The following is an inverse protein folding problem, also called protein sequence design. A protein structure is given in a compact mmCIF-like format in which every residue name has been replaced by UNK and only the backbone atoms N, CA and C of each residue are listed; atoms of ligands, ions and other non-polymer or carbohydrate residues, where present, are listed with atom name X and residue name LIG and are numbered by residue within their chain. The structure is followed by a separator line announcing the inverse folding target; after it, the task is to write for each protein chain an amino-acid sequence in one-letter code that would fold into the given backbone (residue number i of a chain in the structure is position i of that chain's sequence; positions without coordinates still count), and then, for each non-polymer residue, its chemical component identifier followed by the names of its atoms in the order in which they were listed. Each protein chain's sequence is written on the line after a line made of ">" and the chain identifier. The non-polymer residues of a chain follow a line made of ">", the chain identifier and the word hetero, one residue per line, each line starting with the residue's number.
data_IF_208300212924
#
_entry.id   IF_208300212924
#
_cell.length_a   1.000
_cell.length_b   1.000
_cell.length_c   1.000
_cell.angle_alpha   90.00
_cell.angle_beta   90.00
_cell.angle_gamma   90.00
#
_symmetry.space_group_name_H-M   'P 1'
#
loop_
_entity.id
_entity.type
_entity.pdbx_description
1 polymer ?
#
# COMPACT_ATOMS: atom_id res chain seq x y z
N UNK A 1 -26.94 41.89 45.05
CA UNK A 1 -27.45 41.83 43.74
C UNK A 1 -26.76 42.59 42.88
N UNK A 2 -25.54 42.08 42.67
CA UNK A 2 -24.56 42.30 41.38
C UNK A 2 -23.68 41.49 41.06
N UNK A 3 -24.00 40.64 40.75
CA UNK A 3 -23.43 39.39 39.21
C UNK A 3 -24.09 38.39 38.72
N UNK A 4 -25.20 38.79 38.44
CA UNK A 4 -26.51 38.12 37.13
C UNK A 4 -26.57 38.98 36.05
N UNK A 5 -25.59 39.98 35.89
CA UNK A 5 -25.44 40.98 34.45
C UNK A 5 -24.59 40.69 33.91
N UNK A 6 -23.55 39.88 33.66
CA UNK A 6 -22.25 40.20 32.37
C UNK A 6 -22.05 38.32 32.23
N UNK A 7 -23.28 37.50 32.03
CA UNK A 7 -23.12 36.32 31.26
C UNK A 7 -24.08 35.90 30.01
N UNK A 8 -24.70 37.37 29.72
CA UNK A 8 -25.43 37.19 28.11
C UNK A 8 -24.94 38.06 26.97
N UNK A 9 -23.69 38.54 26.91
CA UNK A 9 -22.98 39.03 25.80
C UNK A 9 -21.88 38.42 25.33
N UNK A 10 -21.53 37.03 25.87
CA UNK A 10 -20.43 35.96 24.81
C UNK A 10 -21.22 34.70 23.76
N UNK A 11 -22.40 34.94 24.15
CA UNK A 11 -23.30 33.87 23.25
C UNK A 11 -23.60 35.11 21.52
N UNK A 12 -23.45 35.80 21.46
CA UNK A 12 -23.55 36.53 20.23
C UNK A 12 -22.72 36.34 19.03
N UNK A 13 -21.79 36.62 19.61
CA UNK A 13 -19.98 36.41 18.74
C UNK A 13 -20.31 34.85 17.94
N UNK A 14 -20.06 34.36 18.73
CA UNK A 14 -20.11 32.78 18.27
C UNK A 14 -20.61 32.22 17.65
N UNK A 15 -22.15 32.88 17.50
CA UNK A 15 -23.60 32.35 16.52
C UNK A 15 -22.55 33.39 15.29
N UNK A 16 -22.99 34.55 15.26
CA UNK A 16 -22.61 34.95 14.10
C UNK A 16 -20.92 34.75 13.20
N UNK A 17 -20.28 34.03 13.81
CA UNK A 17 -18.69 33.49 13.42
C UNK A 17 -19.22 32.19 12.58
N UNK A 18 -19.93 31.02 13.12
CA UNK A 18 -20.31 30.04 12.42
C UNK A 18 -21.22 30.47 11.07
N UNK A 19 -21.95 31.23 11.41
CA UNK A 19 -23.06 32.01 10.16
C UNK A 19 -22.28 32.62 9.00
N UNK A 20 -21.17 33.13 9.76
CA UNK A 20 -20.64 33.58 8.58
C UNK A 20 -19.55 32.73 8.00
N UNK A 21 -18.92 30.99 8.69
CA UNK A 21 -18.32 29.88 8.00
C UNK A 21 -18.74 29.32 6.96
N UNK A 22 -20.31 28.69 7.56
CA UNK A 22 -21.44 28.50 6.86
C UNK A 22 -21.61 29.82 5.33
N UNK A 23 -21.77 30.63 5.62
CA UNK A 23 -22.08 31.55 4.16
C UNK A 23 -20.81 31.71 3.53
N UNK A 24 -19.50 31.29 3.71
CA UNK A 24 -18.32 30.80 2.73
C UNK A 24 -18.23 29.62 2.17
N UNK A 25 -18.58 28.69 3.13
CA UNK A 25 -18.89 27.03 2.21
C UNK A 25 -20.23 27.38 1.43
N UNK A 26 -21.44 27.69 1.38
CA UNK A 26 -22.15 27.91 0.36
C UNK A 26 -21.69 28.56 -0.72
N UNK A 27 -21.03 29.86 -0.53
CA UNK A 27 -20.46 30.73 -1.67
C UNK A 27 -19.28 30.03 -3.00
N UNK A 28 -18.64 29.42 -2.02
CA UNK A 28 -17.55 28.42 -2.50
C UNK A 28 -18.21 26.89 -3.29
N UNK A 29 -19.10 26.84 -2.39
CA UNK A 29 -19.61 25.48 -3.28
C UNK A 29 -20.61 25.47 -4.25
N UNK A 30 -20.98 26.60 -4.62
CA UNK A 30 -21.80 27.31 -5.81
C UNK A 30 -20.77 28.12 -6.72
N UNK A 31 -19.64 28.25 -6.37
CA UNK A 31 -18.62 28.89 -7.37
C UNK A 31 -18.18 27.30 -7.84
N UNK A 32 -17.43 26.68 -7.35
CA UNK A 32 -17.31 25.71 -7.80
C UNK A 32 -18.62 24.42 -8.70
N UNK A 33 -19.92 24.97 -8.48
CA UNK A 33 -20.96 24.63 -9.46
C UNK A 33 -21.08 25.23 -10.97
N UNK A 34 -20.87 26.72 -10.78
CA UNK A 34 -20.63 27.75 -11.93
C UNK A 34 -19.31 26.94 -13.06
N UNK A 35 -18.29 27.15 -12.65
CA UNK A 35 -16.49 26.71 -12.95
C UNK A 35 -17.46 25.02 -13.27
N UNK A 36 -17.84 24.11 -12.90
CA UNK A 36 -17.99 22.79 -13.33
C UNK A 36 -19.17 23.30 -14.65
N UNK A 37 -20.29 23.84 -14.86
CA UNK A 37 -21.20 24.31 -15.67
C UNK A 37 -20.60 24.97 -17.12
N UNK A 38 -19.41 25.71 -16.40
CA UNK A 38 -18.79 26.54 -17.64
C UNK A 38 -17.87 25.44 -18.13
N UNK A 39 -17.29 24.51 -17.95
CA UNK A 39 -16.63 23.49 -18.63
C UNK A 39 -17.34 22.74 -19.53
N UNK A 40 -18.66 22.77 -19.29
CA UNK A 40 -19.51 21.49 -20.08
C UNK A 40 -20.36 21.57 -20.98
N UNK A 41 -19.31 23.18 -22.00
CA UNK A 41 -20.19 23.61 -22.96
C UNK A 41 -19.24 23.58 -24.33
N UNK A 42 -18.96 22.56 -24.55
CA UNK A 42 -18.25 22.46 -26.16
C UNK A 42 -19.21 22.89 -27.60
N UNK A 43 -18.90 23.86 -28.26
CA UNK A 43 -19.29 24.46 -29.68
C UNK A 43 -19.39 23.65 -30.01
N UNK A 44 -20.58 23.78 -30.95
CA UNK A 44 -21.29 22.76 -32.06
C UNK A 44 -20.81 23.52 -33.26
N UNK A 45 -20.18 23.49 -33.89
CA UNK A 45 -19.88 24.01 -35.47
C UNK A 45 -20.78 23.63 -36.75
N UNK A 46 -21.62 23.31 -37.05
CA UNK A 46 -22.69 22.67 -38.02
C UNK A 46 -21.76 23.25 -39.07
N UNK A 47 -21.83 22.21 -39.81
CA UNK A 47 -21.85 22.22 -41.70
C UNK A 47 -20.56 21.00 -42.26
N UNK A 48 -21.06 19.83 -43.09
CA UNK A 48 -21.47 19.41 -43.99
C UNK A 48 -21.73 18.20 -44.25
N UNK A 49 -23.09 17.82 -44.38
CA UNK A 49 -23.35 16.55 -45.16
C UNK A 49 -23.07 16.56 -46.95
N UNK A 50 -22.17 15.48 -47.35
CA UNK A 50 -22.64 14.84 -48.47
C UNK A 50 -22.00 13.36 -48.64
N UNK A 51 -23.02 12.52 -49.19
CA UNK A 51 -22.87 11.02 -49.29
C UNK A 51 -22.20 10.99 -50.52
N UNK A 52 -21.37 9.55 -50.54
CA UNK A 52 -20.73 8.94 -50.89
C UNK A 52 -19.53 8.26 -51.21
N UNK A 53 -19.77 6.43 -51.03
CA UNK A 53 -18.37 5.35 -51.26
C UNK A 53 -19.03 4.88 -52.89
N UNK A 54 -18.18 3.89 -53.22
CA UNK A 54 -16.91 3.79 -53.17
C UNK A 54 -16.03 3.27 -54.53
N UNK A 55 -14.72 3.80 -54.40
CA UNK A 55 -14.00 2.75 -55.44
C UNK A 55 -12.47 2.43 -55.18
N UNK A 56 -11.88 1.44 -55.52
CA UNK A 56 -10.57 0.71 -55.40
C UNK A 56 -9.47 1.68 -55.98
N UNK A 57 -8.25 1.13 -55.18
CA UNK A 57 -7.14 0.81 -56.44
C UNK A 57 -6.10 1.91 -56.36
N UNK A 58 -4.70 1.53 -55.87
CA UNK A 58 -3.44 1.97 -56.14
C UNK A 58 -2.57 2.58 -55.22
N UNK A 59 -1.95 1.98 -54.28
CA UNK A 59 -0.31 1.26 -54.87
C UNK A 59 1.29 2.76 -54.43
N UNK A 60 1.77 1.95 -53.62
CA UNK A 60 2.98 2.63 -53.73
C UNK A 60 3.32 4.58 -52.89
N UNK A 61 4.68 4.25 -52.68
CA UNK A 61 5.08 3.60 -51.46
C UNK A 61 5.92 4.51 -50.12
N UNK A 62 6.11 3.85 -49.08
CA UNK A 62 6.53 4.62 -47.90
C UNK A 62 8.12 4.33 -47.83
N UNK A 63 8.32 5.89 -47.85
CA UNK A 63 9.61 6.40 -48.18
C UNK A 63 10.45 5.64 -46.56
N UNK A 64 11.21 4.71 -46.23
CA UNK A 64 12.61 4.22 -45.12
C UNK A 64 13.50 5.67 -44.84
N UNK A 65 13.27 6.14 -43.72
CA UNK A 65 14.17 6.66 -43.01
C UNK A 65 15.49 5.61 -42.49
N UNK A 66 16.86 5.90 -43.10
CA UNK A 66 17.86 5.05 -42.64
C UNK A 66 18.48 5.14 -41.65
N UNK A 67 19.17 4.90 -40.54
CA UNK A 67 19.88 5.72 -39.55
C UNK A 67 21.13 5.72 -40.04
N UNK A 68 22.01 6.69 -38.98
CA UNK A 68 23.41 6.72 -38.84
C UNK A 68 23.78 8.14 -39.22
N UNK A 69 23.91 8.71 -37.47
CA UNK A 69 24.89 9.96 -37.13
C UNK A 69 25.84 9.08 -36.47
N UNK A 70 27.15 8.53 -36.79
CA UNK A 70 28.25 8.32 -35.34
C UNK A 70 29.21 9.69 -35.04
N UNK A 71 29.45 9.70 -33.40
CA UNK A 71 30.37 10.19 -32.78
C UNK A 71 31.37 11.05 -33.17
N UNK A 72 32.60 10.96 -32.48
CA UNK A 72 33.37 10.70 -31.51
C UNK A 72 33.91 10.35 -29.95
N UNK A 73 34.48 9.55 -29.30
CA UNK A 73 35.15 8.77 -28.38
C UNK A 73 36.01 9.84 -27.33
N UNK A 74 35.70 9.43 -26.23
CA UNK A 74 37.16 9.37 -25.53
C UNK A 74 37.30 7.98 -25.19
N UNK A 75 38.64 7.49 -25.16
CA UNK A 75 39.19 5.85 -24.73
C UNK A 75 40.32 7.00 -24.24
N UNK A 76 40.53 6.09 -22.80
CA UNK A 76 41.64 5.95 -22.22
C UNK A 76 41.73 4.29 -21.44
N UNK A 77 42.65 3.76 -21.89
CA UNK A 77 42.83 2.34 -21.07
C UNK A 77 43.87 2.41 -20.18
N UNK A 78 43.64 1.70 -18.38
CA UNK A 78 44.89 1.31 -18.44
C UNK A 78 44.75 -0.12 -17.31
N UNK A 79 45.06 -0.66 -18.03
CA UNK A 79 45.81 -2.25 -17.32
C UNK A 79 46.63 -2.11 -16.42
N UNK A 80 46.42 -2.62 -15.38
CA UNK A 80 47.47 -3.38 -14.26
C UNK A 80 47.37 -4.46 -13.71
N UNK A 81 48.23 -5.48 -13.73
CA UNK A 81 48.76 -6.62 -13.16
C UNK A 81 48.23 -7.16 -12.08
N UNK A 82 47.33 -8.75 -11.78
CA UNK A 82 47.32 -9.10 -10.84
C UNK A 82 48.44 -8.88 -9.70
N UNK A 83 48.72 -9.08 -8.68
CA UNK A 83 49.40 -9.30 -7.70
C UNK A 83 48.15 -10.09 -6.50
N UNK A 84 48.91 -11.31 -5.98
CA UNK A 84 48.26 -11.51 -4.70
C UNK A 84 48.85 -10.55 -3.32
N UNK A 85 48.33 -10.50 -2.66
CA UNK A 85 48.59 -9.73 -1.02
C UNK A 85 47.44 -10.57 0.04
N UNK A 86 48.06 -11.63 0.31
CA UNK A 86 47.80 -12.14 2.01
C UNK A 86 48.27 -11.04 2.79
N UNK A 87 46.52 -10.46 3.19
CA UNK A 87 46.33 -9.33 4.11
C UNK A 87 45.37 -9.19 5.01
N UNK A 88 44.83 -9.87 6.30
CA UNK A 88 43.79 -9.49 7.08
C UNK A 88 43.94 -7.97 7.17
N UNK A 89 42.24 -7.36 6.74
CA UNK A 89 42.15 -6.21 7.15
C UNK A 89 41.19 -6.05 8.70
N UNK A 90 41.90 -5.13 9.42
CA UNK A 90 41.69 -4.97 10.59
C UNK A 90 39.52 -4.43 10.32
N UNK A 91 38.95 -4.66 10.95
CA UNK A 91 37.74 -4.25 11.69
C UNK A 91 37.74 -2.91 12.04
N UNK A 92 37.57 -1.35 11.42
CA UNK A 92 37.12 -0.75 11.26
C UNK A 92 35.77 -0.46 11.76
N UNK A 93 35.79 0.58 12.67
CA UNK A 93 34.19 0.99 13.46
C UNK A 93 33.67 1.73 12.60
N UNK A 94 32.04 0.95 11.89
CA UNK A 94 31.14 1.84 11.70
C UNK A 94 30.78 2.84 12.58
N UNK A 95 30.77 4.40 12.24
CA UNK A 95 30.26 5.22 13.28
C UNK A 95 28.48 5.46 13.59
N UNK A 96 28.36 5.67 14.83
CA UNK A 96 26.94 5.62 15.40
C UNK A 96 26.24 6.49 15.16
N UNK A 97 26.37 7.47 14.02
CA UNK A 97 25.40 8.46 13.42
C UNK A 97 24.43 7.92 12.50
N UNK A 98 24.20 6.61 12.75
CA UNK A 98 23.10 6.27 11.62
C UNK A 98 21.62 6.28 11.94
N UNK A 99 21.66 5.85 13.68
CA UNK A 99 20.75 5.95 14.35
C UNK A 99 20.21 7.27 14.57
N UNK A 100 20.72 8.21 14.81
CA UNK A 100 20.14 9.64 15.00
C UNK A 100 19.60 10.17 13.85
N UNK A 101 19.59 9.97 12.73
CA UNK A 101 19.02 10.54 11.68
C UNK A 101 17.88 9.75 11.34
N UNK A 102 17.23 8.01 11.49
CA UNK A 102 16.05 7.33 11.47
C UNK A 102 15.24 8.31 12.17
N UNK A 103 15.66 8.05 13.75
CA UNK A 103 14.65 9.05 15.03
C UNK A 103 14.20 10.55 14.63
N UNK A 104 15.15 11.01 13.52
CA UNK A 104 14.69 12.49 13.26
C UNK A 104 13.56 12.32 11.80
N UNK A 105 13.82 11.43 11.13
CA UNK A 105 12.73 10.81 10.19
C UNK A 105 11.47 10.42 10.79
N UNK A 106 11.50 10.09 11.64
CA UNK A 106 10.28 9.30 12.51
C UNK A 106 9.50 10.87 12.94
N UNK A 107 10.03 11.84 13.80
CA UNK A 107 9.50 12.75 14.13
C UNK A 107 9.30 14.00 12.82
N UNK A 108 10.05 13.93 11.77
CA UNK A 108 9.98 14.82 10.87
C UNK A 108 8.77 14.52 9.94
N UNK A 109 8.12 13.23 10.07
CA UNK A 109 6.41 13.10 9.14
C UNK A 109 5.79 13.93 9.54
N UNK A 110 4.96 14.29 8.51
CA UNK A 110 3.43 14.92 8.21
C UNK A 110 2.78 13.88 9.19
N UNK A 111 2.46 14.18 9.86
CA UNK A 111 1.58 13.10 10.53
C UNK A 111 0.35 12.54 9.78
N UNK A 112 0.15 11.21 9.52
CA UNK A 112 -0.63 11.02 8.92
C UNK A 112 -2.00 10.64 9.77
N UNK A 113 -3.15 11.33 9.71
CA UNK A 113 -4.07 12.22 10.55
C UNK A 113 -5.48 11.52 10.22
N UNK A 114 -6.12 10.77 11.38
CA UNK A 114 -7.64 9.95 11.45
C UNK A 114 -8.19 11.17 12.03
N UNK A 115 -9.09 11.03 11.40
CA UNK A 115 -10.48 12.51 12.14
C UNK A 115 -11.63 11.85 12.07
N UNK A 116 -12.28 11.59 13.09
CA UNK A 116 -13.86 11.65 13.33
C UNK A 116 -14.98 12.53 13.37
N UNK A 117 -15.74 12.21 12.56
CA UNK A 117 -16.75 13.26 12.61
C UNK A 117 -18.35 12.51 12.58
N UNK A 118 -18.84 12.23 13.71
CA UNK A 118 -19.97 11.25 13.56
C UNK A 118 -19.92 10.29 12.99
N UNK A 119 -20.94 9.32 12.03
CA UNK A 119 -20.07 8.63 11.34
C UNK A 119 -19.90 8.06 10.15
N UNK A 120 -18.47 9.31 10.28
CA UNK A 120 -17.63 9.34 9.01
C UNK A 120 -15.88 9.78 9.82
N UNK A 121 -15.14 8.91 8.86
CA UNK A 121 -13.71 8.82 9.07
C UNK A 121 -13.28 9.20 7.96
N UNK A 122 -12.25 10.34 8.66
CA UNK A 122 -11.29 10.96 7.42
C UNK A 122 -10.05 10.36 7.44
N UNK A 123 -9.53 9.34 6.61
CA UNK A 123 -8.18 9.50 6.94
C UNK A 123 -7.36 10.48 5.65
N UNK A 124 -5.83 11.02 6.45
CA UNK A 124 -5.08 11.86 5.55
C UNK A 124 -3.65 10.87 5.76
N UNK A 125 -2.61 10.94 4.39
CA UNK A 125 -1.64 10.30 4.20
C UNK A 125 -0.73 12.15 3.80
N UNK A 126 0.62 11.97 4.06
CA UNK A 126 1.50 12.80 3.80
C UNK A 126 1.90 12.03 2.17
N UNK A 127 1.50 11.40 1.10
CA UNK A 127 1.74 11.04 -0.31
C UNK A 127 0.36 11.25 -1.30
N UNK A 128 0.49 10.96 -2.64
CA UNK A 128 -1.17 11.33 -3.54
C UNK A 128 -1.02 10.29 -3.65
N UNK A 129 -1.38 8.80 -2.90
CA UNK A 129 -1.76 7.76 -3.06
C UNK A 129 -2.91 7.51 -2.67
N UNK A 130 -4.45 7.18 -3.80
CA UNK A 130 -5.10 6.63 -3.38
C UNK A 130 -5.59 5.45 -3.41
N UNK A 131 -4.89 4.54 -3.48
CA UNK A 131 -5.15 3.07 -3.57
C UNK A 131 -5.85 2.48 -2.56
N UNK A 132 -5.69 3.02 -1.20
CA UNK A 132 -6.24 1.81 0.10
C UNK A 132 -7.69 1.94 -0.39
N UNK A 133 -8.33 3.34 -0.98
CA UNK A 133 -9.58 3.48 -1.31
C UNK A 133 -9.68 2.66 -2.23
N UNK A 134 -9.38 2.40 -3.22
CA UNK A 134 -9.31 1.32 -4.02
C UNK A 134 -9.76 -0.08 -4.20
N UNK A 135 -8.16 -0.14 -3.11
CA UNK A 135 -8.35 -1.74 -2.08
C UNK A 135 -9.66 -2.27 -1.52
N UNK A 136 -10.67 -1.14 -0.60
CA UNK A 136 -11.57 -1.24 0.15
C UNK A 136 -12.84 -1.06 -1.05
N UNK A 137 -12.76 -0.40 -2.47
CA UNK A 137 -13.84 -0.46 -3.12
C UNK A 137 -13.68 -2.04 -3.33
N UNK A 138 -12.60 -2.30 -4.21
CA UNK A 138 -12.49 -4.00 -4.94
C UNK A 138 -12.93 -5.01 -3.90
N UNK A 139 -12.45 -5.02 -2.61
CA UNK A 139 -13.04 -5.37 -1.60
C UNK A 139 -14.51 -5.84 -1.38
N UNK A 140 -15.01 -4.50 -1.34
CA UNK A 140 -16.08 -4.57 -1.09
C UNK A 140 -17.35 -5.08 -2.41
N UNK A 141 -16.43 -5.56 -3.50
CA UNK A 141 -17.39 -5.59 -4.32
C UNK A 141 -17.43 -6.96 -4.89
N UNK A 142 -15.91 -7.32 -4.27
CA UNK A 142 -15.73 -9.21 -4.59
C UNK A 142 -16.10 -9.76 -3.55
N UNK A 143 -16.39 -9.42 -2.59
CA UNK A 143 -16.37 -9.95 -1.29
C UNK A 143 -17.73 -9.79 0.15
N UNK A 144 -17.56 -10.45 0.56
CA UNK A 144 -18.84 -10.72 1.70
C UNK A 144 -17.85 -9.68 3.02
N UNK A 145 -16.57 -9.51 2.62
CA UNK A 145 -15.78 -9.01 3.87
C UNK A 145 -16.14 -7.32 4.30
N UNK A 146 -16.46 -7.65 5.30
CA UNK A 146 -16.59 -6.11 6.05
C UNK A 146 -16.13 -5.06 6.07
N UNK A 147 -15.63 -3.86 4.89
CA UNK A 147 -14.60 -3.14 5.09
C UNK A 147 -15.71 -1.60 5.16
N UNK A 148 -14.55 -0.74 5.32
CA UNK A 148 -14.82 0.93 5.28
C UNK A 148 -15.49 1.10 4.03
N UNK A 149 -16.86 1.59 4.25
CA UNK A 149 -17.23 2.26 2.95
C UNK A 149 -16.68 3.46 2.59
N UNK A 150 -16.46 3.50 1.40
CA UNK A 150 -15.54 4.82 1.04
C UNK A 150 -16.39 5.26 0.26
N UNK A 151 -16.63 6.85 0.67
CA UNK A 151 -17.45 7.82 0.32
C UNK A 151 -16.53 8.74 -1.11
N UNK A 152 -15.83 9.28 -0.72
CA UNK A 152 -14.82 10.15 -1.32
C UNK A 152 -13.20 10.01 -1.53
N UNK A 153 -12.31 9.58 -2.48
CA UNK A 153 -10.94 9.44 -2.78
C UNK A 153 -10.36 10.20 -3.36
N UNK A 154 -9.70 11.55 -2.82
CA UNK A 154 -8.97 12.57 -3.72
C UNK A 154 -7.75 12.78 -3.07
N UNK A 155 -6.99 13.41 -4.17
CA UNK A 155 -5.56 14.30 -3.59
C UNK A 155 -5.64 15.66 -3.30
N UNK A 156 -5.15 16.60 -2.74
CA UNK A 156 -4.97 17.64 -2.63
C UNK A 156 -3.70 18.41 -1.50
N UNK A 157 -3.04 19.37 -2.46
CA UNK A 157 -1.68 19.84 -1.67
C UNK A 157 -0.64 18.70 -1.17
N UNK A 158 -0.60 17.55 -2.38
CA UNK A 158 0.44 16.96 -2.18
C UNK A 158 0.17 15.63 -0.43
N UNK A 159 -1.30 15.29 -0.74
CA UNK A 159 -1.64 14.43 0.46
C UNK A 159 -2.68 13.81 0.05
N UNK A 160 -3.43 12.67 0.21
CA UNK A 160 -4.21 11.70 0.28
C UNK A 160 -5.20 11.87 1.38
N UNK A 161 -6.57 11.93 0.68
CA UNK A 161 -7.97 12.06 2.00
C UNK A 161 -8.98 11.03 1.30
N UNK A 162 -9.47 9.88 1.95
CA UNK A 162 -9.98 8.96 2.04
C UNK A 162 -11.29 9.33 3.05
N UNK A 163 -12.25 9.75 2.59
CA UNK A 163 -13.99 9.89 3.48
C UNK A 163 -14.35 8.88 3.32
N UNK A 164 -14.49 7.68 4.34
CA UNK A 164 -15.24 6.80 4.54
C UNK A 164 -16.37 6.76 5.83
N UNK A 165 -17.07 5.71 5.87
CA UNK A 165 -17.72 5.38 7.19
C UNK A 165 -16.80 5.04 7.91
N UNK A 166 -17.24 5.35 9.53
CA UNK A 166 -16.82 4.77 10.52
C UNK A 166 -17.52 3.74 10.55
N UNK A 167 -16.68 2.82 10.80
CA UNK A 167 -17.12 1.36 11.75
C UNK A 167 -17.28 1.46 13.13
N UNK A 168 -18.30 1.45 13.62
CA UNK A 168 -18.38 0.96 15.21
C UNK A 168 -17.86 -0.33 15.58
N UNK A 169 -16.67 -0.15 16.17
CA UNK A 169 -16.23 -1.71 16.74
C UNK A 169 -14.69 -1.22 17.58
N UNK A 170 -14.56 -2.84 18.19
CA UNK A 170 -13.36 -2.39 18.91
C UNK A 170 -11.86 -3.18 17.89
N UNK A 171 -10.91 -2.74 18.26
CA UNK A 171 -9.89 -3.50 17.68
C UNK A 171 -9.98 -4.77 18.20
N UNK A 172 -9.62 -6.01 17.87
CA UNK A 172 -9.89 -7.73 18.11
C UNK A 172 -8.75 -7.43 19.11
N UNK A 173 -7.62 -6.91 18.92
CA UNK A 173 -6.07 -6.93 20.22
C UNK A 173 -6.30 -6.34 21.65
N UNK A 174 -7.66 -5.12 21.40
CA UNK A 174 -7.80 -4.73 22.99
C UNK A 174 -9.01 -5.44 23.45
N UNK A 175 -8.49 -5.90 25.30
CA UNK A 175 -8.87 -7.14 25.53
C UNK A 175 -8.80 -8.70 25.06
N UNK A 176 -7.57 -8.87 24.39
CA UNK A 176 -8.05 -10.20 23.36
C UNK A 176 -7.64 -10.96 24.78
N UNK A 177 -6.97 -11.10 25.62
CA UNK A 177 -5.85 -12.03 26.53
C UNK A 177 -6.92 -12.09 27.26
N UNK A 178 -7.66 -11.18 27.69
CA UNK A 178 -9.43 -11.74 28.76
C UNK A 178 -10.52 -11.79 28.26
N UNK A 179 -10.27 -12.70 27.19
CA UNK A 179 -11.67 -13.23 26.43
C UNK A 179 -11.65 -14.70 26.75
N UNK A 180 -12.80 -15.23 26.35
CA UNK A 180 -12.98 -16.99 26.81
C UNK A 180 -11.74 -17.23 25.27
N UNK A 181 -12.20 -18.75 25.73
CA UNK A 181 -11.30 -19.39 24.08
C UNK A 181 -12.65 -19.79 23.33
N UNK A 182 -13.93 -19.81 23.32
CA UNK A 182 -14.53 -20.11 22.76
C UNK A 182 -14.81 -18.21 21.96
N UNK A 183 -15.33 -17.51 22.70
CA UNK A 183 -15.19 -15.75 21.64
C UNK A 183 -13.73 -16.09 20.35
N UNK A 184 -12.40 -16.08 21.18
CA UNK A 184 -11.48 -16.01 20.66
C UNK A 184 -11.83 -17.06 19.12
N UNK A 185 -12.15 -18.58 19.37
CA UNK A 185 -12.59 -19.35 18.34
C UNK A 185 -13.20 -19.04 17.38
N UNK A 186 -14.84 -18.15 18.02
CA UNK A 186 -15.67 -17.64 16.96
C UNK A 186 -15.20 -16.62 16.00
N UNK A 187 -14.15 -15.73 16.25
CA UNK A 187 -13.24 -14.44 15.54
C UNK A 187 -12.81 -15.29 14.55
N UNK A 188 -11.74 -16.21 14.70
CA UNK A 188 -10.66 -17.01 14.39
C UNK A 188 -11.48 -17.21 13.39
N UNK A 189 -12.67 -18.01 13.51
CA UNK A 189 -13.77 -18.82 12.27
C UNK A 189 -14.23 -18.01 11.40
N UNK A 190 -14.32 -16.58 11.42
CA UNK A 190 -14.88 -15.89 11.06
C UNK A 190 -13.61 -14.98 10.17
N UNK A 191 -12.70 -14.85 9.97
CA UNK A 191 -11.36 -14.38 9.67
C UNK A 191 -10.93 -15.68 8.77
N UNK A 192 -11.08 -16.93 9.04
CA UNK A 192 -10.45 -18.10 8.50
C UNK A 192 -11.17 -17.62 7.10
N UNK A 193 -12.79 -17.86 7.37
CA UNK A 193 -13.55 -17.64 6.16
C UNK A 193 -13.52 -16.62 5.16
N UNK A 194 -13.73 -15.44 5.62
CA UNK A 194 -13.19 -13.98 4.87
C UNK A 194 -12.18 -14.16 3.76
N UNK A 195 -10.41 -14.61 4.75
CA UNK A 195 -9.51 -15.07 4.33
C UNK A 195 -9.79 -16.07 2.83
N UNK A 196 -10.20 -16.97 3.61
CA UNK A 196 -10.57 -18.15 1.96
C UNK A 196 -11.36 -17.23 0.62
N UNK A 197 -12.21 -16.39 1.58
CA UNK A 197 -13.35 -15.71 0.33
C UNK A 197 -12.26 -14.73 -0.61
N UNK A 198 -11.67 -14.20 0.77
CA UNK A 198 -10.53 -12.97 -0.24
C UNK A 198 -9.79 -13.43 -1.05
N UNK A 199 -8.61 -14.60 -0.57
CA UNK A 199 -8.03 -15.74 -1.68
C UNK A 199 -8.67 -16.33 -2.82
N UNK A 200 -10.04 -16.02 -2.93
CA UNK A 200 -10.59 -16.93 -3.76
C UNK A 200 -11.20 -16.12 -5.02
N UNK A 201 -10.43 -14.62 -5.11
CA UNK A 201 -10.79 -13.55 -6.20
C UNK A 201 -9.54 -13.66 -6.93
N UNK A 202 -9.84 -14.23 -8.32
CA UNK A 202 -8.76 -14.47 -9.11
C UNK A 202 -8.22 -12.88 -9.52
N UNK A 203 -7.24 -13.07 -10.07
CA UNK A 203 -6.42 -11.95 -10.38
C UNK A 203 -6.79 -11.61 -11.68
N UNK A 204 -6.51 -10.34 -12.19
CA UNK A 204 -7.00 -9.82 -13.37
C UNK A 204 -5.92 -10.70 -13.89
N UNK A 205 -5.92 -10.44 -15.79
CA UNK A 205 -5.25 -11.37 -16.60
C UNK A 205 -4.15 -10.63 -16.78
N UNK A 206 -2.72 -10.99 -16.78
CA UNK A 206 -1.70 -10.26 -17.21
C UNK A 206 -1.32 -9.73 -15.56
N UNK A 207 -1.71 -10.32 -14.71
CA UNK A 207 -1.48 -9.31 -13.11
C UNK A 207 -0.07 -10.04 -12.85
N UNK A 208 0.89 -9.16 -12.27
CA UNK A 208 1.91 -9.83 -11.73
C UNK A 208 1.67 -9.20 -10.28
N UNK A 209 3.17 -8.84 -9.37
CA UNK A 209 2.87 -8.83 -8.03
C UNK A 209 3.01 -7.48 -8.37
N UNK A 210 1.55 -6.73 -7.52
CA UNK A 210 1.46 -5.49 -7.55
C UNK A 210 0.37 -4.95 -6.84
N UNK A 211 0.16 -3.46 -6.82
CA UNK A 211 -1.55 -3.26 -5.98
C UNK A 211 -2.65 -3.85 -6.73
N UNK A 212 -3.51 -3.40 -5.62
CA UNK A 212 -5.10 -3.71 -6.29
C UNK A 212 -5.46 -3.12 -7.90
N UNK A 213 -4.80 -1.88 -7.91
CA UNK A 213 -5.05 -1.61 -9.21
C UNK A 213 -3.99 -1.56 -10.25
N UNK A 214 -3.12 -2.23 -9.64
CA UNK A 214 -1.75 -2.92 -10.79
C UNK A 214 -0.97 -1.92 -10.80
N UNK A 215 -0.56 -0.73 -9.54
CA UNK A 215 0.31 -0.27 -9.39
C UNK A 215 1.55 -0.67 -8.50
N UNK A 216 2.11 0.34 -8.45
CA UNK A 216 3.43 0.04 -6.91
C UNK A 216 3.05 -0.54 -5.64
N UNK A 217 2.96 -1.33 -4.95
CA UNK A 217 2.66 -1.61 -3.94
C UNK A 217 3.24 -0.82 -2.81
N UNK A 218 2.67 -0.53 -1.86
CA UNK A 218 3.04 0.10 -0.36
C UNK A 218 2.87 -0.59 0.35
N UNK A 219 4.44 -0.29 1.11
CA UNK A 219 4.79 -1.38 2.65
C UNK A 219 5.95 -0.74 3.05
N UNK A 220 5.46 -0.28 4.31
CA UNK A 220 6.86 0.01 4.93
C UNK A 220 7.55 -0.43 5.70
N UNK A 221 7.00 -1.97 5.87
CA UNK A 221 8.09 -2.68 6.40
C UNK A 221 8.73 -3.16 5.17
N UNK A 222 9.24 -3.10 3.98
CA UNK A 222 10.38 -3.17 3.26
C UNK A 222 11.43 -1.99 3.24
N UNK A 223 12.24 -2.40 3.09
CA UNK A 223 13.62 -1.58 3.28
C UNK A 223 13.74 -0.66 2.18
N UNK A 224 14.53 0.35 2.04
CA UNK A 224 15.06 1.29 0.94
C UNK A 224 14.43 2.27 0.91
N UNK A 225 12.76 1.76 0.39
CA UNK A 225 11.39 2.75 -0.05
C UNK A 225 10.10 2.34 0.03
N UNK A 226 9.24 3.33 0.10
CA UNK A 226 7.58 2.88 0.45
C UNK A 226 7.06 2.17 -0.81
N UNK A 227 7.03 2.44 -1.94
CA UNK A 227 6.84 1.93 -3.01
C UNK A 227 8.02 1.21 -3.73
N UNK A 228 6.99 -0.44 -3.86
CA UNK A 228 7.64 -1.17 -4.57
C UNK A 228 7.44 -1.99 -5.89
N UNK A 229 7.94 -2.02 -6.93
CA UNK A 229 7.44 -2.31 -8.26
C UNK A 229 6.32 -1.49 -9.00
N UNK A 230 5.21 -2.18 -9.65
CA UNK A 230 4.85 -3.20 -9.78
C UNK A 230 5.95 -4.44 -10.46
N UNK A 231 5.96 -5.41 -10.07
CA UNK A 231 6.75 -6.97 -10.31
C UNK A 231 6.03 -7.78 -11.66
N UNK A 232 6.28 -7.85 -12.85
CA UNK A 232 5.38 -8.72 -13.90
C UNK A 232 5.61 -9.99 -13.45
N UNK A 233 6.57 -10.57 -12.41
CA UNK A 233 6.46 -11.99 -12.37
C UNK A 233 7.02 -12.06 -10.73
N UNK A 234 6.67 -13.09 -10.04
CA UNK A 234 7.04 -13.39 -8.93
C UNK A 234 8.62 -13.59 -8.51
N UNK A 235 9.52 -14.08 -9.73
CA UNK A 235 10.97 -13.74 -9.70
C UNK A 235 11.43 -12.52 -9.86
N UNK A 236 10.78 -11.51 -10.48
CA UNK A 236 11.24 -9.87 -10.36
C UNK A 236 11.12 -9.61 -9.11
N UNK A 237 9.70 -9.40 -8.60
CA UNK A 237 9.85 -9.97 -7.08
C UNK A 237 10.56 -10.08 -6.07
N UNK A 238 11.16 -11.17 -6.04
CA UNK A 238 11.92 -11.98 -5.20
C UNK A 238 13.17 -11.58 -5.56
N UNK A 239 13.66 -10.68 -6.32
CA UNK A 239 15.03 -10.28 -7.25
C UNK A 239 15.13 -9.10 -6.45
N UNK A 240 14.01 -8.20 -6.53
CA UNK A 240 14.00 -6.85 -5.51
C UNK A 240 14.20 -7.29 -4.13
N UNK A 241 13.56 -8.32 -3.50
CA UNK A 241 13.43 -8.25 -1.91
C UNK A 241 14.90 -8.44 -1.25
N UNK A 242 16.03 -9.22 -2.72
CA UNK A 242 17.49 -9.47 -2.13
C UNK A 242 18.05 -8.48 -2.50
N UNK A 243 17.64 -7.03 -2.86
CA UNK A 243 18.68 -5.84 -3.17
C UNK A 243 18.92 -5.78 -4.65
N UNK A 244 18.10 -6.89 -5.44
CA UNK A 244 18.36 -6.50 -7.38
C UNK A 244 19.38 -7.96 -7.59
N UNK A 245 20.06 -8.81 -6.32
CA UNK A 245 20.51 -9.63 -7.12
C UNK A 245 20.03 -10.49 -7.97
N UNK A 246 20.29 -11.20 -8.85
CA UNK A 246 19.81 -12.32 -9.84
C UNK A 246 20.01 -13.72 -9.33
N UNK A 247 18.70 -14.04 -9.32
CA UNK A 247 18.42 -15.12 -8.71
C UNK A 247 19.39 -16.49 -9.30
N UNK A 248 19.59 -16.46 -10.67
CA UNK A 248 20.19 -17.87 -11.48
C UNK A 248 21.76 -17.42 -11.46
N UNK A 249 21.95 -16.23 -10.63
CA UNK A 249 23.85 -15.96 -10.85
C UNK A 249 24.13 -17.12 -9.78
N UNK A 250 25.07 -18.56 -9.48
CA UNK A 250 25.83 -18.88 -8.48
C UNK A 250 26.68 -18.07 -7.53
N UNK A 251 26.25 -17.93 -6.28
CA UNK A 251 26.67 -16.99 -5.10
C UNK A 251 27.15 -17.70 -4.17
N UNK A 252 28.81 -18.12 -3.55
CA UNK A 252 29.47 -18.34 -2.83
C UNK A 252 28.77 -18.06 -1.37
N UNK A 253 27.37 -18.03 -1.25
CA UNK A 253 26.89 -17.72 0.32
C UNK A 253 26.93 -17.83 1.46
N UNK A 254 26.56 -17.67 2.59
CA UNK A 254 26.30 -18.31 4.03
C UNK A 254 25.41 -19.54 3.29
N UNK A 255 25.04 -20.35 4.34
CA UNK A 255 24.07 -21.82 4.15
C UNK A 255 22.56 -21.66 4.09
N UNK A 256 22.30 -20.17 4.92
CA UNK A 256 21.07 -20.14 5.04
C UNK A 256 20.51 -19.18 3.97
N UNK A 257 21.48 -18.30 3.61
CA UNK A 257 21.15 -17.31 2.71
C UNK A 257 20.81 -18.05 1.44
N UNK A 258 21.60 -19.29 0.88
CA UNK A 258 21.67 -20.14 -0.32
C UNK A 258 20.34 -20.98 -0.15
N UNK A 259 19.55 -21.24 0.69
CA UNK A 259 18.20 -22.17 1.26
C UNK A 259 17.14 -21.13 0.96
N UNK A 260 17.49 -19.61 0.75
CA UNK A 260 16.78 -18.86 0.69
C UNK A 260 16.37 -18.64 -0.73
N UNK A 261 17.63 -18.24 -1.70
CA UNK A 261 17.80 -18.45 -3.06
C UNK A 261 17.09 -19.53 -3.69
N UNK A 262 17.14 -20.50 -3.20
CA UNK A 262 17.19 -22.03 -3.32
C UNK A 262 15.21 -21.93 -3.88
N UNK A 263 14.54 -21.29 -2.70
CA UNK A 263 13.41 -21.21 -2.30
C UNK A 263 12.93 -20.49 -3.37
N UNK A 264 13.41 -19.17 -3.45
CA UNK A 264 12.67 -18.08 -4.37
C UNK A 264 13.09 -18.51 -5.75
N UNK A 265 14.12 -19.38 -6.38
CA UNK A 265 13.79 -19.69 -7.72
C UNK A 265 13.16 -21.34 -7.91
N UNK A 266 12.59 -21.41 -7.01
CA UNK A 266 12.03 -23.03 -7.48
C UNK A 266 10.20 -22.34 -7.15
N UNK A 267 10.18 -20.90 -6.64
CA UNK A 267 8.79 -20.33 -6.31
C UNK A 267 7.88 -20.42 -7.88
N UNK A 268 6.44 -21.15 -7.49
CA UNK A 268 6.07 -20.17 -8.83
C UNK A 268 5.00 -18.53 -8.96
N UNK A 269 4.70 -18.46 -10.08
CA UNK A 269 3.66 -17.50 -10.36
C UNK A 269 2.33 -17.22 -9.93
N UNK A 270 1.98 -17.92 -9.14
CA UNK A 270 0.66 -18.24 -8.12
C UNK A 270 0.84 -16.71 -7.63
N UNK A 271 -0.52 -16.03 -7.43
CA UNK A 271 -0.71 -15.00 -6.89
C UNK A 271 -2.47 -15.25 -6.15
N UNK A 272 -2.17 -14.64 -5.11
CA UNK A 272 -3.58 -14.58 -4.59
C UNK A 272 -3.82 -12.57 -4.22
N UNK A 273 -5.27 -12.49 -3.61
CA UNK A 273 -5.03 -11.27 -3.14
C UNK A 273 -5.04 -11.01 -1.47
N UNK A 274 -4.12 -10.40 -1.18
CA UNK A 274 -3.93 -9.78 0.35
C UNK A 274 -3.82 -8.93 1.11
N UNK A 275 -4.53 -8.62 2.24
CA UNK A 275 -4.51 -7.35 3.18
C UNK A 275 -3.17 -6.89 3.10
N UNK A 276 -2.42 -7.58 3.48
CA UNK A 276 -0.66 -7.41 3.52
C UNK A 276 -0.41 -6.88 5.06
N UNK A 277 -1.12 -6.20 5.69
CA UNK A 277 -1.43 -5.82 6.99
C UNK A 277 -2.28 -6.21 8.61
N UNK A 278 -2.62 -8.02 8.33
CA UNK A 278 -3.57 -8.45 8.77
C UNK A 278 -3.17 -8.65 10.27
N UNK A 279 -3.07 -7.54 11.28
CA UNK A 279 -3.23 -7.37 12.41
C UNK A 279 -4.37 -7.42 13.32
N UNK A 280 -4.02 -7.76 14.63
CA UNK A 280 -5.06 -7.62 15.57
C UNK A 280 -5.54 -5.94 15.49
N UNK A 281 -5.08 -5.29 15.09
CA UNK A 281 -4.98 -3.30 15.30
C UNK A 281 -6.21 -3.33 13.87
N UNK A 282 -6.04 -4.01 12.83
CA UNK A 282 -6.33 -3.57 11.76
C UNK A 282 -8.26 -4.71 11.99
N UNK A 283 -8.21 -5.58 12.77
CA UNK A 283 -9.83 -5.89 12.47
C UNK A 283 -10.63 -5.50 13.83
N UNK A 284 -11.40 -5.21 13.82
CA UNK A 284 -12.82 -4.83 14.11
C UNK A 284 -13.96 -5.69 14.66
N UNK A 285 -14.40 -5.42 16.26
CA UNK A 285 -15.52 -6.73 16.35
C UNK A 285 -16.42 -5.88 17.15
N UNK A 286 -17.21 -6.19 17.49
CA UNK A 286 -18.47 -6.17 18.10
C UNK A 286 -19.09 -7.29 19.10
N UNK A 287 -18.61 -7.51 19.88
CA UNK A 287 -19.13 -8.66 20.94
C UNK A 287 -17.67 -9.94 19.97
N UNK A 288 -18.50 -10.61 19.42
CA UNK A 288 -17.73 -12.09 19.06
C UNK A 288 -18.38 -11.52 17.63
N UNK A 289 -18.50 -10.77 16.90
CA UNK A 289 -18.79 -10.04 15.78
C UNK A 289 -17.61 -9.50 15.38
N UNK A 290 -16.69 -10.14 14.09
CA UNK A 290 -15.98 -9.18 13.29
C UNK A 290 -16.89 -8.57 12.26
N UNK A 291 -16.79 -7.21 12.55
CA UNK A 291 -17.69 -6.35 12.07
C UNK A 291 -16.99 -5.25 10.65
N UNK A 292 -15.51 -5.22 10.72
CA UNK A 292 -14.20 -4.59 9.97
C UNK A 292 -13.13 -4.79 9.83
N UNK A 293 -12.68 -5.21 8.85
CA UNK A 293 -11.02 -5.05 8.53
C UNK A 293 -10.33 -3.78 7.96
N UNK A 294 -9.69 -3.15 8.40
CA UNK A 294 -9.40 -1.69 7.92
C UNK A 294 -8.19 -1.96 7.90
N UNK A 295 -7.40 -0.33 7.41
CA UNK A 295 -5.94 -0.13 6.86
C UNK A 295 -5.66 -1.13 5.92
N UNK A 296 -6.40 -1.08 4.86
CA UNK A 296 -5.81 -1.77 3.28
C UNK A 296 -4.93 -1.40 2.67
N UNK A 297 -4.18 -0.05 3.40
CA UNK A 297 -3.09 0.28 1.79
C UNK A 297 -1.52 -0.05 1.72
N UNK A 298 -1.45 -1.75 2.23
CA UNK A 298 -0.56 -2.75 1.98
C UNK A 298 -1.04 -3.68 0.67
N UNK A 299 -2.84 -3.78 0.48
CA UNK A 299 -2.76 -4.69 0.09
C UNK A 299 -2.85 -4.91 -1.73
N UNK A 300 -2.34 -5.69 -2.12
CA UNK A 300 -2.21 -6.46 -3.66
C UNK A 300 -2.49 -7.68 -4.22
N UNK A 301 -1.50 -7.91 -4.90
CA UNK A 301 -1.51 -9.13 -5.74
C UNK A 301 -0.36 -9.47 -4.88
N UNK A 302 -0.16 -10.95 -4.48
CA UNK A 302 1.21 -11.09 -3.90
C UNK A 302 1.29 -12.84 -4.31
N UNK A 303 2.48 -13.51 -4.18
CA UNK A 303 2.80 -14.95 -3.57
C UNK A 303 1.86 -15.14 -2.35
N UNK A 304 1.43 -16.40 -2.67
CA UNK A 304 0.74 -17.44 -1.87
C UNK A 304 1.00 -17.17 0.25
N UNK A 305 2.15 -17.26 0.54
CA UNK A 305 2.91 -17.24 0.99
C UNK A 305 2.91 -15.61 2.31
N UNK A 306 2.76 -14.60 1.17
CA UNK A 306 3.00 -13.28 1.52
C UNK A 306 2.06 -12.78 3.31
N UNK A 307 0.81 -13.13 2.87
CA UNK A 307 -0.06 -12.68 4.16
C UNK A 307 0.75 -13.48 5.50
N UNK A 308 0.55 -14.90 5.15
CA UNK A 308 1.32 -15.58 6.87
C UNK A 308 2.41 -14.84 7.12
N UNK A 309 3.54 -14.88 6.03
CA UNK A 309 4.70 -14.09 6.94
C UNK A 309 4.77 -12.77 7.20
N UNK A 310 3.89 -11.96 6.57
CA UNK A 310 3.42 -11.03 7.39
C UNK A 310 2.45 -10.40 8.75
N UNK A 311 1.67 -11.39 8.53
CA UNK A 311 0.92 -11.86 9.89
C UNK A 311 1.15 -11.68 11.23
N UNK A 312 2.38 -12.85 10.67
CA UNK A 312 3.18 -13.54 12.08
C UNK A 312 4.48 -12.89 12.44
N UNK A 313 4.07 -11.43 11.85
CA UNK A 313 5.47 -10.60 12.24
C UNK A 313 5.03 -8.85 12.71
N UNK A 314 4.36 -9.97 13.98
CA UNK A 314 3.16 -8.99 15.11
C UNK A 314 4.18 -7.33 15.51
N UNK A 315 3.33 -6.73 15.82
CA UNK A 315 3.79 -5.25 16.21
C UNK A 315 4.41 -6.02 17.92
N UNK A 316 5.56 -5.71 18.09
CA UNK A 316 6.07 -5.95 19.28
C UNK A 316 5.25 -5.45 20.61
N UNK A 317 4.42 -4.78 20.51
CA UNK A 317 3.24 -4.64 21.55
C UNK A 317 2.31 -5.34 21.68
N UNK A 318 2.11 -6.23 20.90
CA UNK A 318 1.10 -7.44 20.65
C UNK A 318 1.68 -8.59 20.31
N UNK A 319 2.57 -9.42 20.84
CA UNK A 319 3.49 -10.57 20.60
C UNK A 319 2.68 -11.49 20.86
N UNK A 320 1.32 -11.49 21.63
CA UNK A 320 -0.11 -12.58 21.51
C UNK A 320 -0.42 -13.03 20.69
N UNK A 321 -0.85 -11.88 19.31
CA UNK A 321 -1.07 -11.95 18.28
C UNK A 321 -0.72 -13.58 16.98
N UNK A 322 0.65 -13.94 17.52
CA UNK A 322 1.40 -14.57 16.49
C UNK A 322 1.14 -15.69 16.60
N UNK A 323 0.35 -16.71 17.22
CA UNK A 323 -0.17 -17.66 17.51
C UNK A 323 -1.36 -18.11 17.16
N UNK A 324 -2.68 -17.48 17.36
CA UNK A 324 -3.96 -16.93 16.74
C UNK A 324 -3.85 -16.83 15.18
N UNK A 325 -2.69 -16.54 14.67
CA UNK A 325 -2.57 -16.49 13.12
C UNK A 325 -2.13 -17.60 12.73
N UNK A 326 -2.00 -18.62 13.11
CA UNK A 326 -1.94 -20.43 12.59
C UNK A 326 -3.50 -20.84 12.94
N UNK A 327 -4.11 -20.30 13.12
CA UNK A 327 -6.33 -20.73 13.59
C UNK A 327 -6.36 -19.72 12.28
N UNK A 328 -6.08 -18.67 11.51
CA UNK A 328 -6.67 -18.39 10.67
C UNK A 328 -6.47 -18.14 9.25
N UNK A 329 -5.26 -18.39 9.15
CA UNK A 329 -4.28 -18.75 8.12
C UNK A 329 -3.51 -20.28 8.13
N UNK A 330 -3.36 -20.54 6.96
CA UNK A 330 -2.91 -21.95 7.03
C UNK A 330 -1.26 -21.65 7.03
N UNK A 331 -0.71 -22.32 8.18
CA UNK A 331 0.78 -22.50 8.71
C UNK A 331 1.73 -22.56 7.50
N UNK A 332 3.01 -21.93 7.52
CA UNK A 332 3.53 -21.82 6.18
C UNK A 332 5.12 -21.71 6.96
N UNK A 333 5.55 -22.66 8.02
CA UNK A 333 6.65 -22.74 8.86
C UNK A 333 7.86 -22.47 7.65
N UNK A 334 7.88 -23.19 6.67
CA UNK A 334 9.52 -23.19 5.82
C UNK A 334 9.18 -21.83 5.43
N UNK A 335 8.31 -21.56 4.60
CA UNK A 335 7.93 -19.36 4.33
C UNK A 335 8.37 -18.74 5.27
N UNK A 336 8.00 -18.98 7.08
CA UNK A 336 8.28 -18.03 7.55
C UNK A 336 9.74 -18.32 7.72
N UNK A 337 10.06 -19.40 8.09
CA UNK A 337 11.87 -19.17 7.84
C UNK A 337 12.68 -18.32 6.81
N UNK A 338 12.08 -18.60 5.69
CA UNK A 338 12.65 -17.98 4.46
C UNK A 338 12.49 -16.34 4.50
N UNK A 339 10.84 -15.97 4.79
CA UNK A 339 11.04 -14.42 5.36
C UNK A 339 12.37 -14.55 6.72
N UNK A 340 12.04 -14.88 7.38
CA UNK A 340 13.24 -14.32 8.40
C UNK A 340 14.74 -14.54 8.26
N UNK A 341 15.31 -15.05 7.20
CA UNK A 341 16.79 -15.01 6.54
C UNK A 341 16.40 -13.97 5.64
N UNK A 342 15.45 -13.79 4.66
CA UNK A 342 15.26 -12.35 4.06
C UNK A 342 15.63 -11.62 4.73
N UNK A 343 14.90 -11.12 6.14
CA UNK A 343 15.01 -9.98 6.44
C UNK A 343 16.36 -9.88 7.26
N UNK A 344 17.06 -10.93 8.07
CA UNK A 344 18.32 -11.28 8.58
C UNK A 344 19.68 -10.47 7.62
N UNK A 345 18.93 -10.58 6.39
CA UNK A 345 20.60 -10.20 5.29
C UNK A 345 19.47 -8.90 4.40
N UNK A 346 18.44 -8.59 4.40
CA UNK A 346 17.69 -7.85 3.38
C UNK A 346 16.71 -6.63 4.29
N UNK A 347 16.96 -6.53 5.64
CA UNK A 347 15.92 -5.61 6.49
C UNK A 347 16.50 -5.13 7.18
N UNK A 348 16.02 -3.85 7.06
CA UNK A 348 16.29 -1.93 7.83
C UNK A 348 16.56 -2.90 8.98
N UNK A 349 17.60 -3.33 9.60
CA UNK A 349 17.68 -3.23 11.62
C UNK A 349 18.43 -2.03 11.62
#
# INVERSE_FOLDING_TARGET
>A
MANRIRKCRKGSVGVRRIARSSLKLDKQSREIREEAQANTTIPTNPRNRTDGSPSQLNSGPIREINPNLANPSFTKSNTRKAQSISGSVPYADIPTNLRYHKFLRWFWRKQSGLFHIFNICIKTKPDENVAEAYAMRFVASHTSIPVPKVYYAFTYKGASYIVMRHVKGEMAGHRWLSRTEESKTQILDQLRRMITELRSVPPPAGTGVSSIDGGPLYDCRLPSQLYWGPYATVREFHEALIGGMNLGAEYTLAPDLSELLKFYRQSGNELVLTHGDLSSLNILVRGDAVVGIVDWETAGWFPVYWEYTCAKYVNPQNPFWADPVDQFLAPMPEELKMETIRRKYFGDF
#
